data_IF_241502569741
#
_entry.id   IF_241502569741
#
_cell.length_a   1.000
_cell.length_b   1.000
_cell.length_c   1.000
_cell.angle_alpha   90.00
_cell.angle_beta   90.00
_cell.angle_gamma   90.00
#
_symmetry.space_group_name_H-M   'P 1'
#
loop_
_entity.id
_entity.type
_entity.pdbx_description
1 polymer ?
#
# COMPACT_ATOMS: atom_id res chain seq x y z
N UNK A 1 18.71 28.48 12.17
CA UNK A 1 17.45 28.29 12.00
C UNK A 1 16.47 28.29 12.72
N UNK A 2 16.87 27.66 14.63
CA UNK A 2 16.51 27.69 15.77
C UNK A 2 16.75 29.14 16.45
N UNK A 3 15.91 29.90 17.21
CA UNK A 3 16.01 31.24 17.98
C UNK A 3 16.72 30.59 19.32
N UNK A 4 15.55 29.64 19.67
CA UNK A 4 15.69 29.08 21.22
C UNK A 4 17.51 27.93 21.60
N UNK A 5 18.26 28.06 22.01
CA UNK A 5 19.04 27.34 22.49
C UNK A 5 18.90 25.89 22.70
N UNK A 6 17.56 26.00 23.43
CA UNK A 6 16.59 24.32 23.88
C UNK A 6 16.50 24.08 22.70
N UNK A 7 15.80 24.00 21.85
CA UNK A 7 15.48 23.27 20.25
C UNK A 7 16.73 23.56 19.75
N UNK A 8 17.72 24.15 19.70
CA UNK A 8 18.98 24.04 19.22
C UNK A 8 19.68 22.70 19.73
N UNK A 9 19.77 22.34 20.77
CA UNK A 9 20.35 21.47 21.56
C UNK A 9 19.90 19.89 21.06
N UNK A 10 18.64 19.92 21.25
CA UNK A 10 17.45 18.68 21.27
C UNK A 10 17.81 18.30 19.39
N UNK A 11 17.45 19.66 18.43
CA UNK A 11 17.42 18.86 16.94
C UNK A 11 19.20 18.68 16.71
N UNK A 12 20.03 19.25 17.67
CA UNK A 12 21.68 18.59 16.98
C UNK A 12 21.76 17.18 18.06
N UNK A 13 21.09 17.27 18.60
CA UNK A 13 21.11 16.23 19.38
C UNK A 13 20.53 14.53 18.69
N UNK A 14 19.56 15.03 18.16
CA UNK A 14 18.44 14.06 17.33
C UNK A 14 19.42 13.61 15.75
N UNK A 15 20.07 14.74 15.51
CA UNK A 15 20.69 14.88 14.28
C UNK A 15 22.39 13.91 14.36
N UNK A 16 22.73 13.82 15.64
CA UNK A 16 23.83 12.99 16.01
C UNK A 16 23.58 11.74 16.32
N UNK A 17 22.26 11.37 17.55
CA UNK A 17 22.47 10.50 17.93
C UNK A 17 21.35 9.73 16.89
N UNK A 18 21.89 8.19 16.21
CA UNK A 18 21.24 7.57 15.52
C UNK A 18 20.15 6.92 16.45
N UNK A 19 20.12 6.45 17.53
CA UNK A 19 19.09 5.68 17.94
C UNK A 19 17.91 6.34 18.63
N UNK A 20 18.53 7.71 19.33
CA UNK A 20 16.87 8.53 19.12
C UNK A 20 16.70 9.52 17.96
N UNK A 21 16.93 9.74 17.00
CA UNK A 21 16.47 9.58 15.60
C UNK A 21 15.72 8.36 15.39
N UNK A 22 15.96 7.32 15.53
CA UNK A 22 15.34 6.28 15.45
C UNK A 22 13.94 6.07 15.86
N UNK A 23 13.92 6.13 17.20
CA UNK A 23 12.98 6.44 18.19
C UNK A 23 12.47 7.29 18.16
N UNK A 24 12.56 8.88 17.84
CA UNK A 24 11.75 9.81 18.19
C UNK A 24 11.24 10.22 16.78
N UNK A 25 11.73 10.22 15.51
CA UNK A 25 11.60 10.11 14.52
C UNK A 25 10.98 9.38 13.87
N UNK A 26 11.59 8.45 13.75
CA UNK A 26 11.34 7.23 12.46
C UNK A 26 10.06 6.40 13.31
N UNK A 27 10.32 5.55 14.10
CA UNK A 27 9.40 4.80 14.88
C UNK A 27 8.08 6.00 15.32
N UNK A 28 8.32 7.05 15.50
CA UNK A 28 7.47 8.15 15.56
C UNK A 28 6.71 8.63 14.00
N UNK A 29 6.93 8.00 13.36
CA UNK A 29 6.34 8.72 12.50
C UNK A 29 6.21 10.32 12.30
N UNK A 30 7.30 10.76 12.35
CA UNK A 30 7.45 12.46 12.61
C UNK A 30 7.28 12.83 11.35
N UNK A 31 7.02 13.67 10.30
CA UNK A 31 7.21 14.59 9.50
C UNK A 31 7.73 15.60 9.55
N UNK A 32 7.92 16.41 8.90
CA UNK A 32 8.51 17.99 9.12
C UNK A 32 7.46 18.85 10.24
N UNK A 33 5.77 18.73 9.64
CA UNK A 33 5.03 19.92 10.34
C UNK A 33 5.03 19.24 12.07
N UNK A 34 5.30 17.98 12.08
CA UNK A 34 5.60 17.65 13.76
C UNK A 34 6.90 18.09 14.49
N UNK A 35 7.51 18.16 13.70
CA UNK A 35 8.97 18.34 13.75
C UNK A 35 8.76 20.27 14.18
N UNK A 36 8.31 20.89 13.33
CA UNK A 36 7.76 22.38 13.85
C UNK A 36 7.36 22.49 14.34
N UNK A 37 6.19 21.48 14.76
CA UNK A 37 5.13 22.06 16.05
C UNK A 37 5.89 21.98 17.13
N UNK A 38 6.57 20.69 17.62
CA UNK A 38 7.58 20.39 18.41
C UNK A 38 8.78 21.77 18.53
N UNK A 39 9.40 22.26 17.64
CA UNK A 39 10.00 22.91 17.90
C UNK A 39 9.98 24.30 17.11
N UNK A 40 9.26 25.52 18.37
CA UNK A 40 8.26 26.43 17.70
C UNK A 40 9.37 27.42 17.33
N UNK A 41 10.62 27.61 17.92
CA UNK A 41 11.63 28.68 17.29
C UNK A 41 12.20 28.48 15.84
N UNK A 42 12.03 26.95 15.55
CA UNK A 42 12.47 27.17 14.28
C UNK A 42 12.16 27.78 13.08
N UNK A 43 12.80 29.31 12.80
CA UNK A 43 12.06 29.55 11.68
C UNK A 43 12.65 29.48 10.18
N UNK A 44 12.13 28.38 9.38
CA UNK A 44 12.29 27.75 8.82
C UNK A 44 11.76 28.47 7.49
N UNK A 45 11.89 29.08 6.27
CA UNK A 45 11.20 30.03 5.34
C UNK A 45 10.48 28.75 4.72
N UNK A 46 8.97 28.85 3.60
CA UNK A 46 8.71 28.24 2.66
C UNK A 46 9.38 27.57 1.81
N UNK A 47 10.52 28.58 1.33
CA UNK A 47 11.88 28.15 -0.03
C UNK A 47 12.56 27.07 0.37
N UNK A 48 12.76 27.20 1.70
CA UNK A 48 13.91 26.07 2.46
C UNK A 48 13.36 24.89 2.28
N UNK A 49 11.78 24.95 2.65
CA UNK A 49 11.10 23.83 3.24
C UNK A 49 10.73 22.92 1.88
N UNK A 50 10.53 24.05 0.85
CA UNK A 50 9.96 23.31 -0.51
C UNK A 50 11.73 22.83 -0.86
N UNK A 51 12.80 22.80 -0.84
CA UNK A 51 13.86 22.61 -0.97
C UNK A 51 14.79 21.49 -0.20
N UNK A 52 14.41 21.31 0.51
CA UNK A 52 14.31 20.31 1.21
C UNK A 52 13.28 18.96 1.28
N UNK A 53 12.43 19.11 0.85
CA UNK A 53 11.24 18.14 0.86
C UNK A 53 11.68 17.26 -0.27
N UNK A 54 11.34 15.88 -0.07
CA UNK A 54 11.33 14.99 -1.57
C UNK A 54 10.23 15.15 -2.33
N UNK A 55 10.69 15.10 -3.45
CA UNK A 55 9.29 14.74 -4.30
C UNK A 55 8.61 13.37 -4.14
N UNK A 56 7.36 13.41 -3.88
CA UNK A 56 5.83 12.64 -3.89
C UNK A 56 6.77 11.54 -5.00
N UNK A 57 6.46 10.48 -4.44
CA UNK A 57 6.89 9.31 -5.10
C UNK A 57 5.37 8.12 -5.39
N UNK A 58 5.51 8.00 -6.50
CA UNK A 58 3.91 6.86 -7.04
C UNK A 58 4.05 5.59 -6.27
N UNK A 59 2.85 5.13 -6.11
CA UNK A 59 2.40 3.88 -4.86
C UNK A 59 2.27 3.09 -6.05
N UNK A 60 2.96 1.73 -5.91
CA UNK A 60 2.38 0.82 -7.34
C UNK A 60 1.48 -0.25 -6.19
N UNK A 61 0.48 -0.57 -7.36
CA UNK A 61 -0.32 -1.66 -6.81
C UNK A 61 -0.85 -2.47 -8.11
N UNK A 62 -0.50 -3.89 -7.42
CA UNK A 62 -0.93 -4.85 -8.49
C UNK A 62 -2.76 -4.32 -9.25
N UNK A 63 -2.56 -4.68 -10.03
CA UNK A 63 -3.85 -5.12 -10.80
C UNK A 63 -4.67 -6.56 -10.43
N UNK A 64 -5.98 -6.18 -10.22
CA UNK A 64 -6.61 -7.67 -9.63
C UNK A 64 -7.59 -7.68 -10.62
N UNK A 65 -7.38 -7.11 -11.84
CA UNK A 65 -8.81 -7.38 -13.54
C UNK A 65 -7.94 -8.47 -14.22
N UNK A 66 -8.39 -8.57 -15.02
CA UNK A 66 -8.43 -8.57 -16.33
C UNK A 66 -8.52 -7.91 -17.30
N UNK A 67 -7.64 -7.67 -18.49
CA UNK A 67 -7.81 -6.81 -19.82
C UNK A 67 -9.26 -7.40 -20.61
N UNK A 68 -9.12 -8.52 -20.48
CA UNK A 68 -10.07 -9.58 -21.47
C UNK A 68 -11.90 -9.01 -20.83
N UNK A 69 -11.35 -9.98 -19.40
CA UNK A 69 -12.87 -9.63 -18.80
C UNK A 69 -13.32 -8.06 -18.62
N UNK A 70 -12.24 -7.10 -18.64
CA UNK A 70 -12.90 -5.95 -18.09
C UNK A 70 -11.90 -4.68 -19.22
N UNK A 71 -12.08 -4.85 -20.11
CA UNK A 71 -10.79 -4.02 -20.86
C UNK A 71 -10.74 -2.83 -20.73
N UNK A 72 -11.79 -1.80 -20.58
CA UNK A 72 -11.86 -0.06 -19.53
C UNK A 72 -11.55 0.04 -18.02
N UNK A 73 -10.98 -1.25 -17.66
CA UNK A 73 -11.66 -0.78 -16.23
C UNK A 73 -10.70 -1.74 -15.55
N UNK A 74 -9.24 -0.64 -14.45
CA UNK A 74 -8.40 -1.48 -14.06
C UNK A 74 -8.79 -1.85 -12.45
N UNK A 75 -8.74 -2.69 -11.85
CA UNK A 75 -9.06 -3.23 -10.46
C UNK A 75 -7.86 -3.22 -9.86
N UNK A 76 -7.49 -2.42 -8.59
CA UNK A 76 -6.99 -2.56 -7.25
C UNK A 76 -7.59 -3.32 -6.23
N UNK A 77 -6.32 -3.87 -5.40
CA UNK A 77 -6.87 -4.89 -3.69
C UNK A 77 -5.88 -4.03 -3.39
N UNK A 78 -6.22 -2.87 -2.37
CA UNK A 78 -5.39 -2.09 -1.67
C UNK A 78 -5.59 -2.19 0.39
N UNK A 79 -4.81 -2.55 0.97
CA UNK A 79 -4.76 -1.96 2.09
C UNK A 79 -4.46 -0.96 2.64
N UNK A 80 -5.83 -0.23 3.38
CA UNK A 80 -5.17 1.23 3.83
C UNK A 80 -4.40 1.01 5.19
N UNK A 81 -3.78 1.78 4.61
CA UNK A 81 -2.67 1.78 6.03
C UNK A 81 -2.59 2.58 7.15
N UNK A 82 -2.63 2.03 7.70
CA UNK A 82 -2.86 3.25 9.42
C UNK A 82 -2.65 2.97 10.61
N UNK A 83 -1.97 3.46 11.02
CA UNK A 83 -1.05 2.82 12.35
C UNK A 83 -1.39 4.07 13.55
N UNK A 84 -2.04 3.55 15.12
CA UNK A 84 -2.53 4.41 16.02
C UNK A 84 -0.82 4.42 17.02
N UNK A 85 -0.60 5.47 17.28
CA UNK A 85 1.04 5.71 17.70
C UNK A 85 0.89 6.81 18.64
N UNK A 86 1.26 6.28 20.32
CA UNK A 86 1.65 6.96 21.57
C UNK A 86 2.50 8.13 21.25
N UNK A 87 2.95 8.94 22.38
CA UNK A 87 3.83 10.38 21.95
C UNK A 87 5.41 9.71 22.43
N UNK A 88 5.39 8.35 21.95
CA UNK A 88 6.82 7.89 22.36
C UNK A 88 7.58 7.32 20.96
N UNK A 89 5.89 6.98 20.39
CA UNK A 89 6.42 6.18 18.78
C UNK A 89 6.69 4.92 18.63
N UNK A 90 5.61 4.33 19.85
CA UNK A 90 4.91 3.12 19.87
C UNK A 90 3.90 2.50 19.72
N UNK A 91 3.17 1.59 18.99
CA UNK A 91 2.38 1.15 18.02
C UNK A 91 1.49 1.32 19.15
N UNK A 92 0.56 1.64 19.13
CA UNK A 92 -0.85 1.56 20.25
C UNK A 92 -1.79 0.65 19.79
N UNK A 93 -2.74 -0.27 20.44
CA UNK A 93 -3.84 -1.11 19.84
C UNK A 93 -5.03 0.37 20.23
N UNK A 94 -5.07 1.00 21.24
CA UNK A 94 -6.02 2.13 21.58
C UNK A 94 -4.87 3.00 22.16
N UNK A 95 -5.50 4.41 21.43
CA UNK A 95 -5.69 5.70 22.19
C UNK A 95 -5.57 6.73 21.30
N UNK A 96 -5.98 8.03 21.48
CA UNK A 96 -6.25 9.44 20.77
C UNK A 96 -5.28 10.09 20.72
N UNK A 97 -3.82 10.05 20.65
CA UNK A 97 -2.64 10.70 20.66
C UNK A 97 -2.24 11.28 19.51
N UNK A 98 -2.06 9.91 18.60
CA UNK A 98 -2.00 10.34 16.67
C UNK A 98 -1.87 9.02 16.47
N UNK A 99 -2.63 9.63 14.87
CA UNK A 99 -2.38 8.33 14.13
C UNK A 99 -1.84 8.57 12.81
N UNK A 100 -0.80 7.63 12.38
CA UNK A 100 -0.18 7.30 11.17
C UNK A 100 -1.02 7.25 10.00
N UNK A 101 -0.72 7.93 8.64
CA UNK A 101 -1.60 7.30 7.93
C UNK A 101 -1.27 7.20 6.46
N UNK A 102 -1.08 6.09 5.46
CA UNK A 102 -0.59 6.18 4.46
C UNK A 102 -0.95 7.06 3.41
N UNK A 103 -0.24 7.89 2.97
CA UNK A 103 -0.58 8.84 1.99
C UNK A 103 -1.50 8.90 0.99
N UNK A 104 -1.15 7.45 0.19
CA UNK A 104 -1.80 7.07 -0.75
C UNK A 104 -2.80 5.94 -0.75
N UNK A 105 -2.76 5.01 0.55
CA UNK A 105 -3.81 4.12 0.67
C UNK A 105 -5.28 5.05 1.30
N UNK A 106 -4.65 5.77 1.93
CA UNK A 106 -5.68 6.77 2.90
C UNK A 106 -6.29 7.82 1.69
N UNK A 107 -5.40 8.63 0.68
CA UNK A 107 -5.89 9.21 -0.61
C UNK A 107 -7.22 8.66 -0.95
N UNK A 108 -6.65 7.07 -1.54
CA UNK A 108 -7.68 6.29 -2.45
C UNK A 108 -8.70 5.38 -1.74
N UNK A 109 -8.67 5.40 0.03
CA UNK A 109 -10.06 5.22 0.53
C UNK A 109 -10.81 6.28 0.38
N UNK A 110 -10.86 7.41 0.51
CA UNK A 110 -11.34 8.83 0.70
C UNK A 110 -12.17 8.83 -0.54
N UNK A 111 -11.56 8.53 -1.66
CA UNK A 111 -12.15 9.08 -3.05
C UNK A 111 -13.75 8.56 -3.36
N UNK A 112 -14.34 9.79 -3.83
CA UNK A 112 -15.81 9.22 -3.98
C UNK A 112 -15.80 9.07 -5.33
N UNK A 113 -16.92 8.34 -5.96
CA UNK A 113 -16.95 7.67 -7.41
C UNK A 113 -16.95 8.89 -8.30
N UNK A 114 -16.49 8.53 -9.08
CA UNK A 114 -16.25 10.10 -10.72
C UNK A 114 -15.03 11.01 -10.30
N UNK A 115 -14.07 10.33 -9.10
CA UNK A 115 -13.45 11.44 -8.91
C UNK A 115 -11.90 11.06 -9.39
N UNK A 116 -11.19 12.40 -10.45
CA UNK A 116 -10.49 11.56 -11.26
C UNK A 116 -9.01 10.99 -10.45
N UNK A 117 -8.55 10.25 -11.00
CA UNK A 117 -6.71 9.82 -10.12
C UNK A 117 -5.99 10.06 -11.02
N UNK A 118 -4.31 10.47 -10.98
CA UNK A 118 -3.15 10.21 -11.78
C UNK A 118 -2.80 8.88 -11.22
N UNK A 119 -2.74 8.55 -12.19
CA UNK A 119 -2.60 6.73 -12.80
C UNK A 119 -1.63 6.45 -13.95
N UNK A 120 -0.55 5.83 -14.09
CA UNK A 120 0.23 5.00 -15.10
C UNK A 120 0.09 3.50 -14.95
N UNK A 121 -0.04 2.68 -15.75
CA UNK A 121 0.55 1.75 -15.89
C UNK A 121 1.90 1.23 -16.14
N UNK A 122 2.52 0.53 -15.44
CA UNK A 122 3.76 0.03 -15.44
C UNK A 122 3.35 -1.73 -15.47
N UNK A 123 4.05 -1.83 -16.55
CA UNK A 123 4.30 -3.31 -17.34
C UNK A 123 5.14 -4.53 -16.32
N UNK A 124 4.65 -5.30 -15.84
CA UNK A 124 5.04 -6.22 -15.13
C UNK A 124 5.07 -7.81 -16.06
N UNK A 125 6.30 -8.28 -15.76
CA UNK A 125 6.64 -9.89 -16.44
C UNK A 125 5.74 -11.04 -15.92
N UNK A 126 5.01 -10.32 -14.85
CA UNK A 126 4.32 -11.58 -13.91
C UNK A 126 2.96 -11.56 -14.78
N UNK A 127 3.24 -12.35 -15.79
CA UNK A 127 1.84 -13.03 -16.27
C UNK A 127 1.52 -14.44 -16.84
N UNK A 128 0.19 -14.80 -17.40
CA UNK A 128 0.13 -16.23 -17.86
C UNK A 128 1.46 -16.85 -18.43
N UNK A 129 1.93 -17.69 -18.38
CA UNK A 129 2.70 -18.78 -19.73
C UNK A 129 2.08 -18.31 -21.19
N UNK A 130 2.95 -18.33 -21.79
CA UNK A 130 3.13 -18.27 -23.54
C UNK A 130 2.38 -19.85 -23.63
N UNK A 131 2.29 -20.81 -22.75
CA UNK A 131 2.12 -22.18 -22.99
C UNK A 131 0.95 -22.41 -22.02
N UNK A 132 -0.13 -22.41 -22.58
CA UNK A 132 -1.26 -22.48 -21.77
C UNK A 132 -1.32 -24.10 -21.04
N UNK A 133 -0.50 -24.87 -21.53
CA UNK A 133 -0.23 -26.40 -20.67
C UNK A 133 0.28 -26.52 -19.96
N UNK A 134 1.18 -25.63 -19.46
CA UNK A 134 2.11 -25.74 -18.47
C UNK A 134 1.08 -25.21 -17.34
N UNK A 135 1.57 -26.19 -15.67
CA UNK A 135 0.52 -25.76 -14.43
C UNK A 135 1.25 -24.43 -14.21
N UNK A 136 0.19 -24.07 -13.22
CA UNK A 136 0.42 -23.07 -12.60
C UNK A 136 -0.18 -23.02 -10.75
N UNK A 137 1.09 -22.45 -10.42
CA UNK A 137 0.37 -22.35 -8.69
C UNK A 137 1.09 -21.26 -8.40
N UNK A 138 -0.23 -20.92 -7.95
CA UNK A 138 -0.53 -19.11 -7.60
C UNK A 138 -0.56 -19.48 -6.03
N UNK A 139 0.01 -18.44 -5.20
CA UNK A 139 0.36 -18.71 -3.76
C UNK A 139 0.44 -16.62 -3.13
N UNK A 140 -0.42 -16.80 -2.49
CA UNK A 140 -0.49 -15.00 -2.02
C UNK A 140 -1.19 -15.02 -0.89
N UNK A 141 -0.92 -14.20 0.15
CA UNK A 141 -1.47 -13.55 1.08
C UNK A 141 -1.87 -12.31 1.58
N UNK A 142 -3.45 -12.32 1.96
CA UNK A 142 -3.44 -10.69 2.11
C UNK A 142 -4.11 -10.34 0.66
N UNK A 143 -3.85 -8.81 0.83
CA UNK A 143 -3.48 -8.12 -0.37
C UNK A 143 -2.71 -8.63 -1.66
N UNK A 144 -1.79 -9.64 -1.33
CA UNK A 144 -1.41 -10.60 -2.11
C UNK A 144 -2.00 -11.31 -3.45
N UNK A 145 -3.43 -11.62 -2.96
CA UNK A 145 -4.35 -11.99 -3.72
C UNK A 145 -4.15 -11.33 -5.49
N UNK A 146 -4.41 -10.02 -5.10
CA UNK A 146 -4.28 -8.82 -6.40
C UNK A 146 -4.03 -9.30 -7.41
N UNK A 147 -2.67 -9.60 -7.52
CA UNK A 147 -2.14 -10.21 -9.26
C UNK A 147 -3.10 -11.50 -9.24
N UNK A 148 -2.97 -12.19 -8.82
CA UNK A 148 -3.30 -13.92 -8.69
C UNK A 148 -5.28 -14.18 -9.02
N UNK A 149 -5.81 -12.99 -8.47
CA UNK A 149 -7.25 -12.69 -8.84
C UNK A 149 -7.06 -12.45 -10.57
N UNK A 150 -6.27 -11.29 -10.83
CA UNK A 150 -6.33 -10.83 -12.70
C UNK A 150 -5.76 -11.90 -13.14
N UNK A 151 -4.78 -12.97 -12.41
CA UNK A 151 -4.09 -13.97 -13.54
C UNK A 151 -5.46 -15.20 -13.87
N UNK A 152 -6.36 -15.53 -12.45
CA UNK A 152 -7.05 -16.19 -12.42
C UNK A 152 -8.27 -15.74 -13.74
N UNK A 153 -8.80 -14.90 -13.69
CA UNK A 153 -9.52 -13.90 -14.50
C UNK A 153 -9.71 -13.95 -16.30
N UNK A 154 -8.07 -13.91 -16.47
CA UNK A 154 -7.13 -14.07 -17.85
C UNK A 154 -7.40 -15.05 -18.10
N UNK A 155 -7.12 -16.39 -17.20
CA UNK A 155 -7.28 -17.85 -17.63
C UNK A 155 -8.53 -18.11 -17.99
N UNK A 156 -9.17 -17.97 -16.91
CA UNK A 156 -10.88 -18.67 -17.34
C UNK A 156 -11.31 -18.06 -18.43
N UNK A 157 -11.05 -16.69 -18.60
CA UNK A 157 -11.45 -16.08 -20.27
C UNK A 157 -11.20 -16.74 -20.80
N UNK A 158 -9.36 -17.16 -20.99
CA UNK A 158 -9.02 -18.32 -22.30
C UNK A 158 -9.68 -19.28 -21.71
N UNK A 159 -9.86 -19.96 -21.28
CA UNK A 159 -10.59 -21.02 -20.75
C UNK A 159 -12.22 -21.22 -21.65
N UNK A 160 -13.33 -20.00 -21.26
CA UNK A 160 -14.09 -20.07 -22.06
C UNK A 160 -14.27 -19.88 -23.15
N UNK A 161 -13.71 -18.84 -23.86
CA UNK A 161 -13.74 -18.16 -25.04
C UNK A 161 -12.82 -18.88 -26.27
N UNK A 162 -11.58 -19.58 -25.59
CA UNK A 162 -10.90 -20.17 -26.72
C UNK A 162 -10.35 -21.70 -26.07
N UNK A 163 -11.71 -22.17 -25.39
CA UNK A 163 -11.62 -23.95 -24.88
C UNK A 163 -10.51 -24.27 -24.92
N UNK A 164 -9.20 -23.86 -24.20
CA UNK A 164 -8.26 -24.31 -23.73
C UNK A 164 -8.19 -24.58 -22.22
N UNK A 165 -7.72 -25.79 -21.70
CA UNK A 165 -7.55 -26.35 -21.08
C UNK A 165 -6.26 -25.98 -19.32
N UNK A 166 -6.39 -25.04 -18.53
CA UNK A 166 -5.17 -24.59 -18.05
C UNK A 166 -5.18 -25.06 -16.40
N UNK A 167 -4.27 -25.90 -16.41
CA UNK A 167 -4.07 -26.29 -14.89
C UNK A 167 -3.63 -25.18 -13.71
N UNK A 168 -4.04 -24.94 -12.84
CA UNK A 168 -4.50 -23.68 -11.76
C UNK A 168 -4.76 -23.98 -10.53
N UNK A 169 -3.74 -23.65 -9.50
CA UNK A 169 -3.77 -24.19 -7.99
C UNK A 169 -3.30 -22.60 -7.24
N UNK A 170 -4.78 -21.94 -6.80
CA UNK A 170 -4.20 -21.27 -6.09
C UNK A 170 -4.36 -21.48 -4.25
N UNK A 171 -3.32 -21.33 -3.67
CA UNK A 171 -2.88 -21.14 -2.41
C UNK A 171 -3.26 -19.60 -1.35
N UNK A 172 -4.53 -19.21 -0.98
CA UNK A 172 -4.77 -17.65 -0.53
C UNK A 172 -4.79 -18.11 1.41
N UNK A 173 -3.58 -16.96 1.83
CA UNK A 173 -3.83 -17.19 3.45
C UNK A 173 -4.22 -15.14 3.93
N UNK A 174 -4.91 -15.68 4.73
CA UNK A 174 -5.79 -14.48 5.64
C UNK A 174 -5.78 -14.92 7.28
N UNK A 175 -5.74 -14.37 7.99
CA UNK A 175 -5.84 -14.01 9.29
C UNK A 175 -6.97 -15.17 10.03
N UNK A 176 -8.31 -14.38 9.49
CA UNK A 176 -9.50 -14.93 9.43
C UNK A 176 -10.18 -15.12 8.60
N UNK A 177 -10.83 -16.58 8.53
CA UNK A 177 -12.00 -16.54 6.97
C UNK A 177 -13.12 -15.64 7.35
N UNK A 178 -13.53 -15.39 8.31
CA UNK A 178 -14.72 -14.44 8.76
C UNK A 178 -14.38 -12.61 8.58
N UNK A 179 -13.40 -12.76 8.52
CA UNK A 179 -12.83 -11.16 8.30
C UNK A 179 -12.26 -10.63 7.52
N UNK A 180 -11.21 -11.13 7.01
CA UNK A 180 -9.77 -10.86 5.45
C UNK A 180 -9.92 -12.05 4.94
N UNK A 181 -10.48 -12.60 4.61
CA UNK A 181 -10.94 -13.69 3.03
C UNK A 181 -11.28 -12.65 1.90
N UNK A 182 -10.20 -12.19 1.39
CA UNK A 182 -10.67 -10.99 0.35
C UNK A 182 -11.13 -11.89 -0.98
N UNK A 183 -12.08 -11.54 -1.68
CA UNK A 183 -12.83 -12.27 -2.76
C UNK A 183 -12.98 -13.61 -2.28
N UNK A 184 -13.33 -14.08 -1.61
CA UNK A 184 -14.15 -15.71 -0.82
C UNK A 184 -15.32 -15.80 -1.92
N UNK A 185 -16.11 -15.13 -2.71
CA UNK A 185 -17.29 -15.62 -3.06
C UNK A 185 -16.49 -16.08 -4.30
N UNK A 186 -15.73 -15.07 -5.44
CA UNK A 186 -15.10 -15.39 -6.38
C UNK A 186 -14.37 -16.47 -6.53
N UNK A 187 -13.63 -16.59 -4.95
CA UNK A 187 -12.73 -17.99 -5.41
C UNK A 187 -13.73 -19.21 -4.91
N UNK A 188 -14.68 -19.66 -4.20
CA UNK A 188 -15.71 -20.74 -4.02
C UNK A 188 -15.57 -20.61 -5.39
N UNK A 189 -16.55 -19.82 -6.09
CA UNK A 189 -16.69 -20.24 -7.33
C UNK A 189 -15.77 -20.70 -8.33
N UNK A 190 -14.30 -20.14 -8.01
CA UNK A 190 -13.14 -20.91 -9.14
C UNK A 190 -13.16 -22.44 -8.33
N UNK A 191 -12.98 -22.77 -7.14
CA UNK A 191 -12.89 -24.10 -6.86
C UNK A 191 -14.20 -24.94 -7.49
N UNK A 192 -15.45 -24.69 -7.63
CA UNK A 192 -16.77 -25.22 -8.20
C UNK A 192 -16.16 -25.55 -9.53
N UNK A 193 -16.02 -24.46 -10.61
CA UNK A 193 -15.48 -24.79 -11.91
C UNK A 193 -14.63 -25.48 -12.50
N UNK A 194 -13.44 -26.07 -11.33
CA UNK A 194 -12.61 -27.29 -11.83
C UNK A 194 -11.17 -26.71 -11.84
#
# INVERSE_FOLDING_TARGET
LATSDDDRRNLNWLSQDSFSYQKHIVKGYKNIVDVLVDHKSVNLTLENTLRILPRVQPRYYSISSSSSSSPKQAHITLKVEEEAIDRTGQSMERGEERRFQGTCSSFLSRLDVGSAVQAQLRRSPFKLPKDMSTPIILVGAGTGIAPLRAMYLEAHHAMTCSGVTIEMVIFFGCRRQSEDCLYREEMESMMDCG
#
